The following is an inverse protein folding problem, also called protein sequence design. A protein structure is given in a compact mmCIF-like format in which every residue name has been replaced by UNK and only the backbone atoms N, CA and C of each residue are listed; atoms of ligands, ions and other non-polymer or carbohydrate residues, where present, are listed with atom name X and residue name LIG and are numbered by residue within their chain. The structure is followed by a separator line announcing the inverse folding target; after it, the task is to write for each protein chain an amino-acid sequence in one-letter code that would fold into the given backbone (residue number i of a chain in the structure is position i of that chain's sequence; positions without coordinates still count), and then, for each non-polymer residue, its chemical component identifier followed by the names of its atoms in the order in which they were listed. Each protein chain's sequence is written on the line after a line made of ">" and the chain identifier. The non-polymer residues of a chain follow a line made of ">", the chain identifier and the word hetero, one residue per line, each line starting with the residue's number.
data_IF_081626953937
#
_entry.id   IF_081626953937
#
_cell.length_a   1.000
_cell.length_b   1.000
_cell.length_c   1.000
_cell.angle_alpha   90.00
_cell.angle_beta   90.00
_cell.angle_gamma   90.00
#
_symmetry.space_group_name_H-M   'P 1'
#
loop_
_entity.id
_entity.type
_entity.pdbx_description
1 polymer ?
#
# COMPACT_ATOMS: atom_id res chain seq x y z
N UNK A 1 -3.46 -6.14 -38.33
CA UNK A 1 -4.92 -5.03 -37.84
C UNK A 1 -4.44 -4.93 -36.20
N UNK A 2 -3.37 -4.18 -35.93
CA UNK A 2 -3.02 -3.71 -34.58
C UNK A 2 -3.85 -2.36 -33.78
N UNK A 3 -5.68 -2.33 -34.40
CA UNK A 3 -5.75 -1.06 -33.90
C UNK A 3 -6.29 -1.19 -32.29
N UNK A 4 -6.27 -2.32 -31.98
CA UNK A 4 -7.35 -2.74 -30.46
C UNK A 4 -6.04 -2.74 -28.86
N UNK A 5 -5.13 -1.66 -29.58
CA UNK A 5 -4.51 -1.26 -28.32
C UNK A 5 -3.32 -0.07 -27.58
N UNK A 6 -5.18 0.97 -28.43
CA UNK A 6 -4.96 2.00 -27.67
C UNK A 6 -6.63 2.61 -27.19
N UNK A 7 -6.66 2.70 -25.86
CA UNK A 7 -7.92 3.14 -25.07
C UNK A 7 -8.03 4.92 -24.97
N UNK A 8 -8.84 4.97 -24.78
CA UNK A 8 -9.41 6.34 -24.43
C UNK A 8 -10.35 6.73 -22.56
N UNK A 9 -9.25 7.44 -22.48
CA UNK A 9 -9.90 7.31 -20.69
C UNK A 9 -10.40 9.22 -20.39
N UNK A 10 -10.83 9.58 -19.73
CA UNK A 10 -11.39 10.89 -19.28
C UNK A 10 -10.50 11.39 -18.53
N UNK A 11 -9.96 12.20 -18.91
CA UNK A 11 -9.17 13.22 -17.76
C UNK A 11 -9.22 14.09 -17.34
N UNK A 12 -10.30 13.41 -16.14
CA UNK A 12 -11.11 14.16 -14.94
C UNK A 12 -10.17 13.90 -14.13
N UNK A 13 -9.54 14.90 -13.43
CA UNK A 13 -8.98 14.51 -11.82
C UNK A 13 -10.02 14.51 -11.00
N UNK A 14 -10.84 14.72 -10.97
CA UNK A 14 -11.97 14.37 -9.99
C UNK A 14 -12.78 12.67 -10.47
N UNK A 15 -12.46 12.30 -8.79
CA UNK A 15 -13.19 11.04 -8.81
C UNK A 15 -14.62 10.86 -9.22
N UNK A 16 -15.20 11.62 -8.64
CA UNK A 16 -16.64 11.71 -8.53
C UNK A 16 -17.34 11.87 -10.18
N UNK A 17 -16.47 12.87 -11.15
CA UNK A 17 -16.46 12.99 -12.46
C UNK A 17 -16.41 11.51 -13.32
N UNK A 18 -15.52 11.07 -13.31
CA UNK A 18 -15.30 9.48 -13.42
C UNK A 18 -16.52 8.81 -13.13
N UNK A 19 -16.43 8.25 -12.09
CA UNK A 19 -17.36 7.37 -12.09
C UNK A 19 -18.99 7.55 -12.86
N UNK A 20 -19.21 9.19 -12.47
CA UNK A 20 -20.52 9.25 -13.10
C UNK A 20 -20.26 9.42 -14.81
N UNK A 21 -19.33 9.52 -15.44
CA UNK A 21 -19.02 9.27 -17.22
C UNK A 21 -18.87 7.97 -16.96
N UNK A 22 -18.59 6.81 -16.26
CA UNK A 22 -18.41 5.12 -16.39
C UNK A 22 -20.49 4.81 -16.29
N UNK A 23 -20.81 5.78 -15.77
CA UNK A 23 -21.92 4.71 -14.88
C UNK A 23 -23.19 5.76 -16.08
N UNK A 24 -22.94 6.86 -16.31
CA UNK A 24 -23.56 6.75 -17.74
C UNK A 24 -23.31 6.75 -19.52
N UNK A 25 -21.97 5.93 -19.47
CA UNK A 25 -21.85 5.16 -20.26
C UNK A 25 -21.08 6.67 -21.77
N UNK A 26 -20.75 7.71 -21.13
CA UNK A 26 -20.22 8.73 -21.80
C UNK A 26 -19.47 8.05 -22.95
N UNK A 27 -19.78 8.76 -24.15
CA UNK A 27 -18.69 8.68 -25.43
C UNK A 27 -17.38 9.21 -25.29
N UNK A 28 -16.69 8.88 -25.83
CA UNK A 28 -15.52 9.73 -25.43
C UNK A 28 -14.64 10.68 -26.37
N UNK A 29 -14.75 11.81 -25.83
CA UNK A 29 -14.63 12.71 -26.76
C UNK A 29 -12.73 13.49 -27.16
N UNK A 30 -12.60 14.03 -28.14
CA UNK A 30 -11.19 14.17 -28.51
C UNK A 30 -10.12 14.69 -27.22
N UNK A 31 -10.64 15.07 -26.39
CA UNK A 31 -10.47 15.72 -25.12
C UNK A 31 -9.51 14.82 -24.18
N UNK A 32 -10.13 13.71 -24.52
CA UNK A 32 -9.70 12.39 -23.76
C UNK A 32 -8.38 12.18 -23.75
N UNK A 33 -7.24 11.43 -22.75
CA UNK A 33 -6.16 10.84 -22.58
C UNK A 33 -6.15 9.73 -23.31
N UNK A 34 -5.41 9.29 -24.74
CA UNK A 34 -5.07 8.38 -25.21
C UNK A 34 -3.80 7.22 -24.49
N UNK A 35 -4.37 6.10 -23.97
CA UNK A 35 -3.15 4.97 -23.40
C UNK A 35 -2.68 3.95 -24.57
N UNK A 36 -1.57 3.32 -24.40
CA UNK A 36 -1.27 2.20 -24.74
C UNK A 36 -1.75 1.04 -24.31
N UNK A 37 -2.00 0.04 -24.42
CA UNK A 37 -2.91 -1.16 -23.72
C UNK A 37 -1.90 -2.13 -24.30
N UNK A 38 -1.63 -3.29 -23.77
CA UNK A 38 -1.33 -4.76 -23.74
C UNK A 38 -1.96 -5.70 -23.15
N UNK A 39 -2.62 -6.73 -24.50
CA UNK A 39 -3.62 -7.19 -23.73
C UNK A 39 -2.67 -8.52 -23.37
N UNK A 40 -3.20 -8.66 -21.88
CA UNK A 40 -2.25 -9.83 -21.27
C UNK A 40 -2.91 -11.02 -21.17
N UNK A 41 -4.28 -10.98 -21.04
CA UNK A 41 -4.93 -12.43 -21.49
C UNK A 41 -6.24 -12.10 -22.39
N UNK A 42 -6.88 -13.33 -23.34
CA UNK A 42 -8.26 -12.96 -23.82
C UNK A 42 -8.92 -14.61 -23.66
N UNK A 43 -9.98 -14.27 -22.37
CA UNK A 43 -10.92 -14.85 -22.49
C UNK A 43 -12.72 -14.76 -23.19
N UNK A 44 -13.34 -15.79 -23.38
CA UNK A 44 -14.54 -15.50 -23.82
C UNK A 44 -16.02 -15.60 -23.07
N UNK A 45 -15.48 -16.51 -21.68
CA UNK A 45 -16.26 -16.29 -20.68
C UNK A 45 -16.06 -15.20 -19.36
N UNK A 46 -16.98 -14.74 -18.60
CA UNK A 46 -16.87 -13.58 -17.84
C UNK A 46 -16.50 -13.98 -16.32
N UNK A 47 -16.78 -15.35 -16.46
CA UNK A 47 -16.27 -15.84 -14.96
C UNK A 47 -14.77 -16.19 -14.77
N UNK A 48 -14.31 -16.52 -16.58
CA UNK A 48 -12.74 -16.92 -16.16
C UNK A 48 -12.20 -15.65 -16.60
N UNK A 49 -12.77 -14.31 -16.99
CA UNK A 49 -11.93 -13.06 -17.00
C UNK A 49 -11.89 -12.57 -15.52
N UNK A 50 -13.18 -12.82 -14.80
CA UNK A 50 -12.56 -12.44 -13.06
C UNK A 50 -11.77 -12.79 -12.53
N UNK A 51 -11.13 -14.44 -12.57
CA UNK A 51 -9.93 -14.98 -12.19
C UNK A 51 -9.12 -14.28 -12.64
N UNK A 52 -8.71 -14.18 -13.82
CA UNK A 52 -7.63 -13.49 -14.76
C UNK A 52 -7.34 -12.45 -14.22
N UNK A 53 -8.51 -11.52 -14.30
CA UNK A 53 -8.05 -10.15 -14.04
C UNK A 53 -7.81 -9.95 -12.47
N UNK A 54 -7.93 -10.80 -11.86
CA UNK A 54 -7.26 -10.77 -10.27
C UNK A 54 -5.73 -11.51 -10.12
N UNK A 55 -5.42 -12.60 -10.52
CA UNK A 55 -4.43 -13.07 -11.64
C UNK A 55 -3.50 -11.79 -11.79
N UNK A 56 -3.87 -11.15 -13.03
CA UNK A 56 -3.36 -9.82 -14.01
C UNK A 56 -3.07 -8.71 -12.77
N UNK A 57 -3.82 -8.17 -12.04
CA UNK A 57 -3.72 -7.04 -10.69
C UNK A 57 -2.36 -7.45 -9.85
N UNK A 58 -1.65 -8.90 -9.67
CA UNK A 58 -0.92 -9.60 -8.90
C UNK A 58 0.66 -9.74 -9.77
N UNK A 59 0.35 -9.79 -11.36
CA UNK A 59 1.47 -9.68 -11.93
C UNK A 59 1.87 -8.46 -12.96
N UNK A 60 1.02 -7.60 -12.62
CA UNK A 60 1.02 -6.21 -13.98
C UNK A 60 2.93 -5.59 -12.71
N UNK A 61 2.52 -5.72 -11.54
CA UNK A 61 3.62 -4.79 -11.30
C UNK A 61 5.01 -5.64 -11.27
N UNK A 62 5.39 -7.23 -11.80
CA UNK A 62 6.43 -7.66 -11.68
C UNK A 62 7.06 -7.53 -12.70
N UNK A 63 6.32 -7.51 -14.45
CA UNK A 63 7.07 -7.54 -15.27
C UNK A 63 7.31 -5.65 -15.69
N UNK A 64 6.62 -4.92 -14.87
CA UNK A 64 6.72 -3.53 -15.45
C UNK A 64 7.72 -2.67 -15.54
N UNK A 65 8.54 -3.17 -14.54
CA UNK A 65 10.09 -2.94 -14.65
C UNK A 65 10.98 -3.95 -15.17
N UNK A 66 10.40 -4.33 -16.23
CA UNK A 66 11.49 -4.69 -17.47
C UNK A 66 11.11 -3.73 -18.81
N UNK A 67 9.87 -3.70 -19.08
CA UNK A 67 9.22 -2.74 -20.52
C UNK A 67 9.56 -1.28 -19.98
N UNK A 68 9.96 -0.64 -19.06
CA UNK A 68 9.63 0.49 -19.15
C UNK A 68 11.59 1.11 -19.29
N UNK A 69 11.76 0.96 -20.49
CA UNK A 69 13.34 1.90 -20.67
C UNK A 69 12.93 3.63 -20.83
N UNK A 70 13.08 4.32 -19.85
CA UNK A 70 13.44 5.23 -19.65
C UNK A 70 11.99 5.89 -19.01
N UNK A 71 12.14 6.83 -17.79
CA UNK A 71 11.96 7.57 -17.13
C UNK A 71 11.24 8.57 -15.92
N UNK A 72 10.99 6.82 -15.09
CA UNK A 72 9.82 7.17 -13.64
C UNK A 72 11.35 7.51 -12.25
N UNK A 73 11.62 8.66 -12.52
CA UNK A 73 12.66 8.60 -11.00
C UNK A 73 11.59 8.34 -10.07
N UNK A 74 12.08 7.23 -9.80
CA UNK A 74 11.94 6.28 -8.11
C UNK A 74 11.96 7.53 -7.09
N UNK A 75 10.52 8.19 -6.89
CA UNK A 75 11.03 8.58 -5.63
C UNK A 75 10.91 7.35 -4.64
N UNK A 76 12.52 7.50 -4.31
CA UNK A 76 13.06 6.86 -3.03
C UNK A 76 11.94 7.33 -1.79
N UNK A 77 10.48 6.89 -1.32
CA UNK A 77 10.12 7.10 -0.12
C UNK A 77 10.71 6.76 0.84
N UNK A 78 11.34 7.20 1.63
CA UNK A 78 12.30 6.51 3.35
C UNK A 78 10.99 5.98 3.81
N UNK A 79 10.83 4.49 3.36
CA UNK A 79 10.10 3.65 4.27
C UNK A 79 10.69 2.64 5.69
N UNK A 80 11.83 3.36 5.64
CA UNK A 80 13.02 3.10 6.81
C UNK A 80 12.66 3.89 8.20
N UNK A 81 11.95 5.20 8.25
CA UNK A 81 11.66 6.06 8.93
C UNK A 81 10.75 5.66 10.08
N UNK A 82 9.59 4.60 9.77
CA UNK A 82 8.09 4.25 10.41
C UNK A 82 8.63 2.90 11.10
N UNK A 83 9.10 2.08 10.61
CA UNK A 83 9.53 0.51 11.02
C UNK A 83 10.46 0.83 12.40
N UNK A 84 11.26 1.55 12.18
CA UNK A 84 12.44 2.58 13.25
C UNK A 84 11.99 2.95 14.49
N UNK A 85 11.27 3.85 14.06
CA UNK A 85 10.40 4.60 15.21
C UNK A 85 9.30 3.28 16.03
N UNK A 86 8.83 2.63 15.25
CA UNK A 86 7.65 1.58 15.82
C UNK A 86 8.55 0.53 16.77
N UNK A 87 9.66 0.19 16.27
CA UNK A 87 10.58 -0.43 17.29
C UNK A 87 11.10 -0.58 18.61
N UNK A 88 11.63 1.34 18.30
CA UNK A 88 12.26 2.06 19.36
C UNK A 88 11.27 2.42 20.60
N UNK A 89 10.13 2.48 19.76
CA UNK A 89 8.75 3.16 20.81
C UNK A 89 8.27 1.92 21.77
N UNK A 90 8.22 0.47 21.41
CA UNK A 90 8.16 -0.86 21.78
C UNK A 90 9.45 -0.60 22.56
N UNK A 91 10.59 -0.67 22.33
CA UNK A 91 12.02 -0.78 22.86
C UNK A 91 11.62 0.12 24.52
N UNK A 92 11.62 1.28 24.07
CA UNK A 92 11.36 2.12 25.67
C UNK A 92 9.89 2.10 26.50
N UNK A 93 8.86 1.81 25.97
CA UNK A 93 7.64 0.98 26.86
C UNK A 93 8.29 0.24 27.39
N UNK A 94 9.12 -1.14 26.97
CA UNK A 94 9.33 -2.45 27.88
C UNK A 94 10.28 -2.17 28.55
N UNK A 95 11.31 -0.94 28.68
CA UNK A 95 12.42 -0.69 29.04
C UNK A 95 11.45 0.27 30.65
N UNK A 96 10.59 0.87 30.71
CA UNK A 96 10.15 1.44 31.72
C UNK A 96 9.27 1.05 32.45
N UNK A 97 8.32 -0.34 31.93
CA UNK A 97 7.50 -1.34 33.14
C UNK A 97 9.19 -2.05 33.77
N UNK A 98 10.09 -2.62 33.37
CA UNK A 98 10.91 -3.43 34.02
C UNK A 98 11.19 -2.60 34.84
N UNK A 99 11.78 -1.16 34.89
CA UNK A 99 12.55 0.00 35.45
C UNK A 99 10.76 0.23 36.37
N UNK A 100 9.60 0.03 36.18
CA UNK A 100 8.78 0.30 37.04
C UNK A 100 8.38 -0.98 38.52
N UNK A 101 8.81 -1.96 37.09
CA UNK A 101 8.77 -3.52 38.45
C UNK A 101 10.05 -3.85 39.54
N UNK A 102 10.64 -3.34 39.01
CA UNK A 102 12.09 -3.48 40.19
C UNK A 102 12.33 -2.26 41.22
N UNK A 103 11.82 -1.35 40.68
CA UNK A 103 11.36 -0.01 41.77
C UNK A 103 10.07 -0.74 42.44
N UNK A 104 9.15 -1.58 42.34
CA UNK A 104 8.01 -1.80 43.26
C UNK A 104 8.69 -2.50 44.01
N UNK A 105 9.57 -4.14 43.45
CA UNK A 105 10.56 -5.29 44.46
C UNK A 105 11.08 -4.47 45.63
N UNK A 106 12.27 -3.11 45.18
CA UNK A 106 13.13 -2.68 46.10
C UNK A 106 11.98 -1.82 47.18
N UNK A 107 11.20 -1.67 47.13
CA UNK A 107 10.03 -0.89 47.66
C UNK A 107 9.55 -1.89 48.80
N UNK A 108 9.30 -3.09 48.07
CA UNK A 108 9.37 -4.06 49.16
C UNK A 108 9.76 -4.75 50.21
N UNK A 109 11.14 -4.78 49.46
CA UNK A 109 12.23 -5.51 50.20
C UNK A 109 12.24 -4.47 51.54
N UNK A 110 12.69 -3.07 51.16
CA UNK A 110 12.53 -2.18 52.07
C UNK A 110 11.74 -2.28 53.33
N UNK A 111 10.31 -2.04 53.02
CA UNK A 111 9.37 -2.15 53.94
C UNK A 111 9.57 -3.40 54.58
N UNK A 112 9.93 -4.80 54.18
CA UNK A 112 10.18 -5.79 54.92
C UNK A 112 10.98 -5.77 55.70
N UNK A 113 12.24 -5.40 55.13
CA UNK A 113 13.85 -5.36 55.75
C UNK A 113 13.56 -4.37 57.19
N UNK A 114 12.85 -3.35 57.13
CA UNK A 114 12.21 -2.13 58.53
C UNK A 114 11.47 -2.97 59.22
N UNK A 115 10.46 -3.82 58.98
CA UNK A 115 9.68 -4.25 59.75
C UNK A 115 10.17 -5.34 60.62
N UNK A 116 11.11 -6.03 59.75
CA UNK A 116 12.24 -7.22 60.72
C UNK A 116 13.14 -6.64 61.76
N UNK A 117 13.10 -5.43 61.55
CA UNK A 117 14.44 -4.90 62.75
C UNK A 117 13.86 -3.85 63.66
N UNK A 118 11.88 -3.57 63.72
CA UNK A 118 12.00 -3.59 64.82
C UNK A 118 11.13 -4.09 65.71
#
# INVERSE_FOLDING_TARGET
>A
MDEDKKCVWPGFKNRWKVTKAIKEMWKPEETWSVYSIRTLAKCCDYSAGRVLARKAEHASDIISDGEYGRGCRRIKRKLTNVMVKGVMTMAVELMTIILKATMMILKIQMVVTVNLLM
#
